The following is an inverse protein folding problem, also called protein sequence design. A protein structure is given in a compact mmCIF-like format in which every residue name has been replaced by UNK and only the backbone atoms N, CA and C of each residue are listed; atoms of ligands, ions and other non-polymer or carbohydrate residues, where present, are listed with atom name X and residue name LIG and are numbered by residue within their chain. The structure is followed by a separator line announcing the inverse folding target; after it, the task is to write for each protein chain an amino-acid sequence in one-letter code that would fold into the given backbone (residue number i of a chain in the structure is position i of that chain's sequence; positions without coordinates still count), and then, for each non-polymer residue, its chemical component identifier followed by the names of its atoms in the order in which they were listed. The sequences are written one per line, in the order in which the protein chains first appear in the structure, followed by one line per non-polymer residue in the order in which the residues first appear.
data_IF_437775830892
#
_entry.id   IF_437775830892
#
_cell.length_a   1.000
_cell.length_b   1.000
_cell.length_c   1.000
_cell.angle_alpha   90.00
_cell.angle_beta   90.00
_cell.angle_gamma   90.00
#
_symmetry.space_group_name_H-M   'P 1'
#
loop_
_entity.id
_entity.type
_entity.pdbx_description
1 polymer ?
#
# COMPACT_ATOMS: atom_id res chain seq x y z
N UNK A 1 3.75 36.71 23.34
CA UNK A 1 3.96 36.38 23.66
C UNK A 1 3.89 34.43 23.17
N UNK A 2 5.15 33.55 23.05
CA UNK A 2 5.00 32.70 22.58
C UNK A 2 3.94 31.47 23.03
N UNK A 3 3.17 31.03 22.14
CA UNK A 3 2.47 30.29 22.74
C UNK A 3 2.78 29.03 23.19
N UNK A 4 2.83 28.57 23.95
CA UNK A 4 3.45 26.74 24.42
C UNK A 4 2.81 26.25 23.74
N UNK A 5 2.74 26.00 22.31
CA UNK A 5 1.85 24.47 21.82
C UNK A 5 2.08 23.41 22.89
N UNK A 6 1.53 22.62 22.84
CA UNK A 6 2.04 21.20 23.93
C UNK A 6 2.81 20.29 22.53
N UNK A 7 3.52 19.77 22.97
CA UNK A 7 4.47 18.65 22.02
C UNK A 7 3.45 17.75 21.90
N UNK A 8 4.21 17.87 20.09
CA UNK A 8 3.04 17.13 19.63
C UNK A 8 4.48 15.20 19.37
N UNK A 9 3.50 14.41 19.44
CA UNK A 9 3.83 13.07 18.78
C UNK A 9 3.78 12.94 17.75
N UNK A 10 4.80 12.43 16.98
CA UNK A 10 5.19 11.95 16.00
C UNK A 10 4.82 10.08 16.21
N UNK A 11 3.74 9.80 15.20
CA UNK A 11 3.37 8.25 14.76
C UNK A 11 3.70 7.92 13.45
N UNK A 12 4.54 6.96 13.16
CA UNK A 12 5.13 6.37 11.79
C UNK A 12 4.17 5.18 11.66
N UNK A 13 3.68 4.41 10.99
CA UNK A 13 2.51 3.75 10.39
C UNK A 13 3.41 3.04 9.43
N UNK A 14 3.53 1.90 9.23
CA UNK A 14 3.77 0.92 8.43
C UNK A 14 2.19 0.36 7.68
N UNK A 15 1.97 0.04 6.49
CA UNK A 15 0.69 -0.70 5.92
C UNK A 15 0.39 -2.05 6.36
N UNK A 16 1.17 -2.58 5.30
CA UNK A 16 0.83 -4.43 5.43
C UNK A 16 0.87 -4.87 6.73
N UNK A 17 0.24 -5.78 6.93
CA UNK A 17 0.29 -6.67 8.29
C UNK A 17 -0.10 -5.81 9.55
N UNK A 18 -0.13 -3.94 9.29
CA UNK A 18 -0.40 -3.11 10.53
C UNK A 18 -1.55 -2.26 10.33
N UNK A 19 -1.42 -1.38 9.55
CA UNK A 19 -2.94 -0.50 9.17
C UNK A 19 -3.78 -1.93 8.70
N UNK A 20 -3.85 -2.89 7.37
CA UNK A 20 -4.44 -3.58 7.23
C UNK A 20 -3.82 -5.17 7.16
N UNK A 21 -4.81 -6.11 7.80
CA UNK A 21 -4.57 -7.14 8.05
C UNK A 21 -4.20 -8.19 7.26
N UNK A 22 -3.61 -7.97 6.05
CA UNK A 22 -3.18 -8.54 4.91
C UNK A 22 -1.84 -8.41 4.19
N UNK A 23 -0.74 -8.82 3.48
CA UNK A 23 -0.47 -8.48 2.99
C UNK A 23 -0.66 -8.08 1.07
N UNK A 24 -0.63 -6.69 1.07
CA UNK A 24 -1.84 -5.89 -0.20
C UNK A 24 -1.17 -6.42 -1.33
N UNK A 25 -0.09 -6.24 -1.90
CA UNK A 25 0.54 -7.16 -3.01
C UNK A 25 0.00 -8.56 -3.19
N UNK A 26 -0.17 -9.75 -2.20
CA UNK A 26 -0.79 -10.74 -2.52
C UNK A 26 -2.02 -10.94 -2.11
N UNK A 27 -2.63 -10.09 -1.88
CA UNK A 27 -4.50 -9.97 -1.54
C UNK A 27 -5.38 -9.25 -3.84
N UNK A 28 -3.96 -8.40 -4.19
CA UNK A 28 -4.51 -8.30 -5.37
C UNK A 28 -4.48 -9.39 -6.00
N UNK A 29 -3.90 -10.23 -6.46
CA UNK A 29 -3.85 -11.80 -6.63
C UNK A 29 -5.60 -11.96 -6.98
N UNK A 30 -6.54 -11.88 -6.21
CA UNK A 30 -7.97 -11.38 -5.73
C UNK A 30 -8.56 -11.20 -7.02
N UNK A 31 -8.07 -10.25 -7.96
CA UNK A 31 -8.51 -9.53 -9.17
C UNK A 31 -8.44 -10.53 -10.40
N UNK A 32 -7.49 -11.08 -10.34
CA UNK A 32 -7.09 -12.13 -11.14
C UNK A 32 -8.37 -13.26 -11.87
N UNK A 33 -8.16 -13.91 -12.86
CA UNK A 33 -9.10 -14.95 -13.28
C UNK A 33 -8.96 -15.95 -12.34
N UNK A 34 -9.92 -16.90 -11.75
CA UNK A 34 -10.08 -17.96 -10.70
C UNK A 34 -9.03 -17.19 -9.37
N UNK A 35 -9.09 -15.90 -9.51
CA UNK A 35 -7.52 -15.70 -8.11
C UNK A 35 -6.71 -16.12 -7.78
N UNK A 36 -5.64 -16.52 -8.71
CA UNK A 36 -5.28 -16.91 -8.63
C UNK A 36 -3.59 -16.78 -10.05
N UNK A 37 -2.57 -17.10 -9.32
CA UNK A 37 -1.76 -16.66 -10.69
C UNK A 37 -1.52 -18.26 -11.57
N UNK A 38 -1.36 -18.14 -12.67
CA UNK A 38 -0.72 -19.57 -12.99
C UNK A 38 0.73 -19.78 -12.48
N UNK A 39 1.11 -21.00 -12.08
CA UNK A 39 2.75 -21.61 -11.69
C UNK A 39 3.69 -20.90 -12.09
N UNK A 40 3.65 -20.57 -13.96
CA UNK A 40 4.83 -20.14 -14.46
C UNK A 40 4.99 -18.85 -13.62
N UNK A 41 4.08 -18.60 -13.37
CA UNK A 41 3.92 -16.52 -12.47
C UNK A 41 4.85 -17.08 -11.37
N UNK A 42 4.03 -17.79 -10.97
CA UNK A 42 4.55 -18.38 -9.02
C UNK A 42 5.64 -18.72 -9.33
N UNK A 43 6.11 -19.20 -9.98
CA UNK A 43 7.61 -19.97 -10.24
C UNK A 43 8.79 -19.24 -9.96
N UNK A 44 8.62 -17.84 -11.07
CA UNK A 44 8.99 -17.26 -11.70
C UNK A 44 10.10 -15.81 -10.04
N UNK A 45 9.49 -16.46 -8.96
CA UNK A 45 9.96 -15.23 -7.98
C UNK A 45 11.09 -15.54 -7.85
N UNK A 46 12.14 -14.72 -7.50
CA UNK A 46 13.46 -15.07 -7.01
C UNK A 46 13.53 -13.98 -5.91
N UNK A 47 14.16 -14.26 -4.99
CA UNK A 47 14.88 -13.90 -3.71
C UNK A 47 15.59 -12.68 -4.20
N UNK A 48 15.62 -11.08 -3.75
CA UNK A 48 16.66 -10.02 -3.80
C UNK A 48 15.87 -9.46 -5.48
N UNK A 49 14.86 -9.99 -6.30
CA UNK A 49 14.04 -9.73 -7.35
C UNK A 49 12.48 -9.62 -7.31
N UNK A 50 11.70 -8.69 -5.93
CA UNK A 50 10.75 -8.67 -5.93
C UNK A 50 10.54 -7.72 -7.10
N UNK A 51 10.78 -6.91 -7.38
CA UNK A 51 10.41 -5.73 -8.19
C UNK A 51 9.97 -6.59 -9.71
N UNK A 52 11.07 -7.13 -10.20
CA UNK A 52 10.73 -8.15 -11.45
C UNK A 52 9.78 -9.16 -10.97
N UNK A 53 9.66 -9.41 -9.64
CA UNK A 53 8.32 -10.78 -10.26
C UNK A 53 6.63 -9.95 -10.50
N UNK A 54 6.59 -9.00 -9.39
CA UNK A 54 5.79 -7.75 -9.35
C UNK A 54 5.43 -7.18 -10.76
N UNK A 55 6.14 -6.57 -11.45
CA UNK A 55 6.22 -6.27 -12.70
C UNK A 55 5.45 -7.64 -13.45
N UNK A 56 5.75 -8.81 -13.60
CA UNK A 56 5.44 -9.76 -14.63
C UNK A 56 3.61 -10.60 -13.45
N UNK A 57 3.89 -10.15 -12.56
CA UNK A 57 2.64 -10.55 -11.93
C UNK A 57 1.29 -9.37 -12.54
N UNK A 58 1.52 -8.35 -12.86
CA UNK A 58 0.54 -6.90 -13.34
C UNK A 58 0.89 -7.07 -14.51
N UNK A 59 2.01 -7.20 -15.18
CA UNK A 59 1.34 -7.49 -16.68
C UNK A 59 1.28 -8.59 -16.68
N UNK A 60 0.73 -9.67 -16.45
CA UNK A 60 0.04 -10.72 -16.93
C UNK A 60 -1.70 -10.36 -15.99
N UNK A 61 -1.74 -9.83 -15.07
CA UNK A 61 -3.04 -9.62 -14.31
C UNK A 61 -3.85 -8.47 -15.95
N UNK A 62 -2.80 -7.07 -16.02
CA UNK A 62 -3.35 -6.50 -17.04
C UNK A 62 -3.61 -7.32 -18.55
N UNK A 63 -2.82 -8.24 -19.10
CA UNK A 63 -2.93 -9.51 -20.16
C UNK A 63 -4.29 -10.10 -19.70
N UNK A 64 -4.89 -10.50 -18.43
CA UNK A 64 -6.45 -10.92 -18.30
C UNK A 64 -7.22 -9.87 -18.26
N UNK A 65 -6.93 -8.61 -18.62
CA UNK A 65 -7.79 -7.59 -18.63
C UNK A 65 -8.50 -7.12 -17.41
N UNK A 66 -7.36 -7.19 -16.22
CA UNK A 66 -7.86 -6.73 -15.16
C UNK A 66 -7.66 -5.06 -14.98
N UNK A 67 -8.36 -4.40 -14.65
CA UNK A 67 -8.49 -2.88 -14.57
C UNK A 67 -8.44 -2.16 -13.24
N UNK A 68 -8.03 -0.92 -13.35
CA UNK A 68 -7.92 0.06 -11.95
C UNK A 68 -8.82 -0.02 -11.25
N UNK A 69 -10.43 0.03 -11.84
CA UNK A 69 -11.26 -0.84 -10.60
C UNK A 69 -11.06 -1.68 -10.19
N UNK A 70 -10.83 -3.03 -10.93
CA UNK A 70 -10.65 -4.15 -9.95
C UNK A 70 -10.28 -4.21 -8.84
N UNK A 71 -8.66 -3.61 -9.12
CA UNK A 71 -7.87 -3.70 -7.99
C UNK A 71 -8.35 -2.42 -6.97
N UNK A 72 -8.46 -1.99 -6.98
CA UNK A 72 -9.38 -0.41 -5.92
C UNK A 72 -10.51 -1.39 -5.22
N UNK A 73 -11.18 -2.66 -6.24
CA UNK A 73 -12.02 -2.96 -5.08
C UNK A 73 -11.24 -3.95 -4.43
N UNK A 74 -10.52 -4.45 -4.64
CA UNK A 74 -9.91 -5.54 -3.78
C UNK A 74 -9.16 -4.74 -2.80
N UNK A 75 -8.28 -3.87 -2.90
CA UNK A 75 -7.87 -3.13 -1.46
C UNK A 75 -8.53 -2.43 -0.87
N UNK A 76 -9.97 -2.00 -1.11
CA UNK A 76 -10.91 -1.24 -0.73
C UNK A 76 -11.86 -2.34 0.68
N UNK A 77 -11.99 -3.66 0.19
CA UNK A 77 -12.35 -4.82 0.65
C UNK A 77 -10.84 -5.32 1.86
N UNK A 78 -10.08 -5.13 1.65
CA UNK A 78 -9.38 -5.47 2.52
C UNK A 78 -9.26 -5.38 4.01
N UNK A 79 -8.93 -6.09 5.07
CA UNK A 79 -9.95 -6.05 6.64
C UNK A 79 -8.63 -4.68 7.23
N UNK A 80 -9.14 -3.91 7.78
CA UNK A 80 -7.89 -3.27 8.81
C UNK A 80 -7.81 -3.97 9.81
N UNK A 81 -6.59 -4.14 10.27
CA UNK A 81 -6.47 -5.12 11.62
C UNK A 81 -6.78 -4.70 12.73
N UNK A 82 -7.13 -5.32 13.47
CA UNK A 82 -8.22 -5.82 14.99
C UNK A 82 -7.54 -4.31 15.62
N UNK A 83 -8.97 -3.35 16.07
CA UNK A 83 -8.55 -2.53 16.63
C UNK A 83 -8.01 -0.58 16.33
N UNK A 84 -7.52 -1.31 14.99
CA UNK A 84 -7.18 0.18 14.16
C UNK A 84 -8.39 1.43 13.86
N UNK A 85 -9.84 1.03 13.56
CA UNK A 85 -10.39 1.63 13.26
C UNK A 85 -10.95 2.74 15.01
N UNK A 86 -10.53 1.91 16.06
CA UNK A 86 -10.45 2.56 17.41
C UNK A 86 -9.40 3.59 16.97
N UNK A 87 -8.38 2.80 17.21
CA UNK A 87 -6.93 3.92 17.36
C UNK A 87 -7.23 4.94 16.77
N UNK A 88 -7.51 5.07 15.12
CA UNK A 88 -7.68 6.41 14.46
C UNK A 88 -8.85 7.46 14.77
N UNK A 89 -10.11 6.70 14.95
CA UNK A 89 -11.01 7.44 15.70
C UNK A 89 -10.16 8.78 17.06
N UNK A 90 -9.56 7.73 17.81
CA UNK A 90 -8.82 8.09 18.83
C UNK A 90 -7.75 9.41 18.27
N UNK A 91 -7.11 8.70 17.68
CA UNK A 91 -5.97 9.92 16.72
C UNK A 91 -6.82 11.02 16.39
N UNK A 92 -7.92 11.03 15.22
CA UNK A 92 -8.75 11.85 14.89
C UNK A 92 -9.03 12.84 15.44
N UNK A 93 -9.72 12.49 16.55
CA UNK A 93 -9.99 13.38 18.02
C UNK A 93 -9.07 14.06 18.74
N UNK A 94 -7.65 13.74 18.90
CA UNK A 94 -6.51 14.44 19.51
C UNK A 94 -5.65 14.60 18.66
N UNK A 95 -6.27 14.82 16.98
CA UNK A 95 -5.12 15.66 16.36
C UNK A 95 -4.19 16.58 16.63
N UNK A 96 -4.51 17.55 17.59
CA UNK A 96 -3.45 18.56 17.58
C UNK A 96 -2.27 17.94 18.69
N UNK A 97 -2.25 16.23 18.86
CA UNK A 97 -1.33 16.08 20.00
C UNK A 97 -0.35 15.30 19.05
N UNK A 98 -0.73 14.90 18.05
CA UNK A 98 -0.05 13.88 16.88
C UNK A 98 0.25 14.36 15.59
N UNK A 99 0.86 14.28 15.18
CA UNK A 99 1.45 13.83 14.05
C UNK A 99 2.11 12.74 13.03
N UNK A 100 1.09 12.50 11.98
CA UNK A 100 1.13 11.26 11.73
C UNK A 100 1.23 10.76 10.25
N UNK A 101 2.45 9.85 10.11
CA UNK A 101 2.95 9.83 8.99
C UNK A 101 2.97 8.32 8.43
N UNK A 102 2.86 7.72 7.21
CA UNK A 102 2.59 6.32 6.96
C UNK A 102 4.46 5.88 6.00
N UNK A 103 4.95 5.15 6.14
CA UNK A 103 5.92 4.49 5.47
C UNK A 103 6.13 3.33 5.65
N UNK A 104 5.85 2.89 4.26
CA UNK A 104 5.30 1.41 3.94
C UNK A 104 6.28 1.12 2.25
N UNK A 105 6.31 0.08 1.83
CA UNK A 105 6.88 -0.63 1.12
C UNK A 105 5.85 -1.38 -0.55
N UNK A 106 4.95 -0.91 0.14
CA UNK A 106 3.41 -1.32 -0.56
C UNK A 106 3.60 -0.01 -1.71
N UNK A 107 2.06 0.39 -1.94
CA UNK A 107 2.33 1.39 -3.14
C UNK A 107 1.38 1.94 -3.04
N UNK A 108 1.60 3.55 -3.11
CA UNK A 108 0.37 5.12 -3.04
C UNK A 108 -0.77 4.62 -3.30
N UNK A 109 -0.70 3.49 -4.41
CA UNK A 109 -2.43 3.70 -5.04
C UNK A 109 -3.11 2.94 -4.26
N UNK A 110 -2.78 1.56 -3.95
CA UNK A 110 -3.30 0.52 -2.87
C UNK A 110 -3.65 1.25 -1.58
N UNK A 111 -2.60 2.00 -0.73
CA UNK A 111 -2.83 2.45 0.44
C UNK A 111 -3.75 3.96 0.44
N UNK A 112 -3.93 5.03 -0.95
CA UNK A 112 -5.10 5.71 -1.02
C UNK A 112 -5.68 5.43 -1.19
N UNK A 113 -6.34 3.96 -1.86
CA UNK A 113 -7.56 3.25 -2.03
C UNK A 113 -8.36 3.08 -1.32
N UNK A 114 -7.44 2.51 -0.22
CA UNK A 114 -7.95 1.59 1.04
C UNK A 114 -8.27 3.03 2.33
N UNK A 115 -7.51 3.70 2.82
CA UNK A 115 -7.39 5.02 3.33
C UNK A 115 -8.57 5.47 3.32
N UNK A 116 -8.86 6.30 1.75
CA UNK A 116 -10.35 6.86 1.52
C UNK A 116 -11.29 6.23 2.05
N UNK A 117 -11.29 4.61 1.24
CA UNK A 117 -12.82 3.93 1.50
C UNK A 117 -12.76 3.67 3.09
N UNK A 118 -11.93 3.68 3.59
CA UNK A 118 -12.22 3.50 5.25
C UNK A 118 -12.30 5.13 6.08
N UNK A 119 -12.23 6.34 4.96
CA UNK A 119 -12.62 7.85 5.48
C UNK A 119 -11.44 8.05 6.80
N UNK A 120 -10.08 7.67 6.55
CA UNK A 120 -9.01 7.85 7.46
C UNK A 120 -7.83 8.54 6.59
N UNK A 121 -7.72 9.08 5.26
CA UNK A 121 -6.87 9.15 4.22
C UNK A 121 -6.56 10.52 4.95
N UNK A 122 -7.23 11.28 5.58
CA UNK A 122 -6.74 12.37 5.94
C UNK A 122 -6.26 12.63 6.96
N UNK A 123 -6.13 12.02 7.64
CA UNK A 123 -5.14 11.16 9.08
C UNK A 123 -4.38 12.01 8.73
N UNK A 124 -3.19 11.29 7.78
CA UNK A 124 -2.10 11.26 7.78
C UNK A 124 -1.38 12.44 7.21
N UNK A 125 -0.39 13.05 7.56
CA UNK A 125 -0.07 14.42 7.31
C UNK A 125 0.91 13.84 5.68
N UNK A 126 1.49 12.69 5.63
CA UNK A 126 2.33 12.29 4.66
C UNK A 126 2.58 10.94 4.76
N UNK A 127 2.19 10.41 3.33
CA UNK A 127 2.51 9.27 3.04
C UNK A 127 3.75 8.90 2.21
N UNK A 128 4.77 8.11 2.45
CA UNK A 128 6.01 7.90 1.87
C UNK A 128 5.93 6.13 1.17
N UNK A 129 5.67 5.70 -0.29
CA UNK A 129 5.56 4.62 -0.43
C UNK A 129 5.57 4.37 -2.20
N UNK A 130 5.97 3.32 -2.20
CA UNK A 130 6.01 3.06 -3.82
C UNK A 130 5.73 4.23 -4.74
N UNK A 131 5.88 4.65 -6.15
CA UNK A 131 5.19 4.86 -7.04
C UNK A 131 4.27 4.29 -7.89
N UNK A 132 2.90 4.39 -8.15
CA UNK A 132 1.88 4.00 -8.72
C UNK A 132 1.31 4.53 -9.86
N UNK A 133 0.82 3.79 -11.05
CA UNK A 133 0.12 4.67 -12.08
C UNK A 133 -0.24 3.21 -12.71
N UNK A 134 -1.27 3.65 -14.02
CA UNK A 134 -2.13 2.49 -14.79
C UNK A 134 -0.85 3.83 -15.85
N UNK A 135 -0.54 2.59 -16.98
CA UNK A 135 -0.22 3.50 -18.05
C UNK A 135 -1.21 3.51 -19.56
N UNK A 136 -0.74 3.58 -20.36
CA UNK A 136 -2.05 3.76 -21.84
C UNK A 136 -2.58 2.50 -22.34
N UNK A 137 -2.44 1.33 -21.82
CA UNK A 137 -3.47 0.24 -21.91
C UNK A 137 -4.01 -0.05 -20.83
N UNK A 138 -3.94 1.21 -19.58
CA UNK A 138 -4.50 0.83 -18.49
C UNK A 138 -4.17 -0.50 -17.32
N UNK A 139 -2.70 -0.95 -17.55
CA UNK A 139 -1.69 -1.72 -16.98
C UNK A 139 -1.35 -0.78 -15.35
N UNK A 140 -1.69 -1.59 -14.76
CA UNK A 140 -1.34 -1.44 -13.40
C UNK A 140 0.60 -1.61 -13.08
N UNK A 141 0.79 -0.38 -12.94
CA UNK A 141 2.45 -0.08 -12.68
C UNK A 141 3.11 0.30 -11.65
N UNK A 142 4.31 -0.33 -11.04
CA UNK A 142 4.48 0.11 -9.63
C UNK A 142 6.70 0.25 -10.17
N UNK A 143 6.56 1.65 -9.41
CA UNK A 143 8.46 1.53 -9.33
C UNK A 143 9.02 1.64 -8.15
N UNK A 144 9.97 1.46 -8.25
CA UNK A 144 10.32 1.70 -6.65
C UNK A 144 10.54 3.56 -6.10
N UNK A 145 10.80 3.57 -4.88
CA UNK A 145 10.46 4.88 -4.55
C UNK A 145 12.05 5.47 -4.68
N UNK A 146 13.01 4.64 -3.97
CA UNK A 146 14.38 4.81 -4.86
C UNK A 146 15.36 4.02 -5.26
N UNK A 147 16.90 4.13 -6.11
CA UNK A 147 16.78 3.09 -6.51
C UNK A 147 18.58 2.79 -5.14
N UNK A 148 18.68 2.14 -4.78
CA UNK A 148 20.00 1.48 -3.79
C UNK A 148 20.68 0.14 -4.08
N UNK A 149 21.87 0.28 -3.52
CA UNK A 149 22.80 -1.17 -3.72
C UNK A 149 22.95 -1.92 -2.64
N UNK A 150 22.10 -1.56 -1.51
CA UNK A 150 22.07 -2.30 -0.43
C UNK A 150 21.30 -4.08 -0.41
N UNK A 151 22.38 -4.63 -0.21
CA UNK A 151 22.14 -6.30 -0.17
C UNK A 151 20.99 -6.20 1.31
N UNK A 152 21.06 -5.84 2.36
CA UNK A 152 20.20 -6.19 3.09
C UNK A 152 18.91 -5.02 3.64
N UNK A 153 18.40 -4.48 2.59
CA UNK A 153 17.26 -3.68 2.75
C UNK A 153 16.31 -4.51 1.15
N UNK A 154 15.23 -3.72 1.40
CA UNK A 154 14.62 -4.32 0.51
C UNK A 154 14.66 -3.48 -1.05
N UNK A 155 14.40 -4.03 -1.86
CA UNK A 155 14.52 -2.96 -3.40
C UNK A 155 13.93 -1.99 -3.89
N UNK A 156 13.02 -1.33 -2.80
CA UNK A 156 12.13 -0.73 -3.02
C UNK A 156 12.02 0.50 -1.55
#
# INVERSE_FOLDING_TARGET
MASSRPPKYLLVFDFDETIINENSDDSIVRAAPGQALPEHIRQSFREGFYNEYMQRVLAYMGDQGVKMGDFKAVYENIPLSPGMPDLFQFLSKNHELFEIILISDANMFGIECKLRAAGFYSLFRKIFSNPSSFDKRGYFTLGPYHSHKCLDCPAN
#
